data_IF_948909144151
#
_entry.id   IF_948909144151
#
_cell.length_a   1.000
_cell.length_b   1.000
_cell.length_c   1.000
_cell.angle_alpha   90.00
_cell.angle_beta   90.00
_cell.angle_gamma   90.00
#
_symmetry.space_group_name_H-M   'P 1'
#
loop_
_entity.id
_entity.type
_entity.pdbx_description
1 polymer ?
#
# COMPACT_ATOMS: atom_id res chain seq x y z
N UNK A 1 16.27 8.13 -16.71
CA UNK A 1 15.47 7.37 -15.16
C UNK A 1 14.37 8.01 -14.40
N UNK A 2 15.48 9.45 -13.64
CA UNK A 2 14.41 9.86 -12.59
C UNK A 2 13.28 10.20 -13.23
N UNK A 3 13.41 11.17 -14.39
CA UNK A 3 11.81 11.62 -14.75
C UNK A 3 10.85 10.65 -15.30
N UNK A 4 11.37 9.24 -15.43
CA UNK A 4 10.21 8.23 -16.04
C UNK A 4 9.40 8.08 -15.20
N UNK A 5 10.08 7.58 -13.50
CA UNK A 5 9.58 6.74 -12.50
C UNK A 5 8.53 8.18 -11.78
N UNK A 6 9.16 9.96 -11.67
CA UNK A 6 8.35 10.77 -11.54
C UNK A 6 7.10 11.01 -12.52
N UNK A 7 7.25 10.93 -14.08
CA UNK A 7 6.12 10.51 -14.57
C UNK A 7 5.37 9.54 -14.55
N UNK A 8 5.61 8.91 -14.39
CA UNK A 8 4.70 7.28 -13.86
C UNK A 8 4.25 7.47 -12.59
N UNK A 9 4.70 7.98 -11.65
CA UNK A 9 3.87 8.15 -10.07
C UNK A 9 2.85 9.07 -10.10
N UNK A 10 2.96 10.20 -11.58
CA UNK A 10 2.04 11.52 -11.42
C UNK A 10 0.68 10.44 -12.65
N UNK A 11 0.93 9.99 -13.07
CA UNK A 11 -0.29 9.20 -14.19
C UNK A 11 -0.58 8.31 -12.83
N UNK A 12 0.12 7.26 -12.35
CA UNK A 12 -0.69 6.74 -11.39
C UNK A 12 -1.59 7.14 -10.77
N UNK A 13 -1.22 8.47 -9.63
CA UNK A 13 -2.06 9.22 -8.89
C UNK A 13 -3.11 10.07 -9.79
N UNK A 14 -2.82 10.78 -10.42
CA UNK A 14 -3.44 12.05 -10.93
C UNK A 14 -4.58 11.51 -11.95
N UNK A 15 -4.23 10.51 -12.97
CA UNK A 15 -4.79 10.71 -13.98
C UNK A 15 -6.48 10.25 -13.84
N UNK A 16 -7.36 11.04 -14.43
CA UNK A 16 -8.55 10.93 -14.40
C UNK A 16 -9.37 9.81 -14.58
N UNK A 17 -8.92 9.03 -15.64
CA UNK A 17 -9.14 7.53 -16.27
C UNK A 17 -9.04 6.60 -15.28
N UNK A 18 -9.33 5.62 -15.02
CA UNK A 18 -9.86 4.52 -14.07
C UNK A 18 -8.64 3.65 -14.61
N UNK A 19 -8.43 3.17 -15.80
CA UNK A 19 -7.69 2.39 -16.49
C UNK A 19 -6.42 2.57 -16.79
N UNK A 20 -5.97 4.29 -16.70
CA UNK A 20 -4.78 4.44 -17.05
C UNK A 20 -4.12 4.00 -15.52
N UNK A 21 -4.97 4.90 -14.39
CA UNK A 21 -4.30 4.57 -13.07
C UNK A 21 -3.89 3.16 -12.96
N UNK A 22 -4.72 2.00 -13.11
CA UNK A 22 -4.82 0.63 -13.04
C UNK A 22 -3.83 0.15 -13.56
N UNK A 23 -3.31 0.56 -14.71
CA UNK A 23 -2.13 -0.28 -15.79
C UNK A 23 -0.74 0.46 -15.37
N UNK A 24 -1.00 1.82 -14.40
CA UNK A 24 0.10 1.99 -14.16
C UNK A 24 0.68 1.66 -12.84
N UNK A 25 -0.50 1.58 -11.75
CA UNK A 25 -0.44 0.60 -10.96
C UNK A 25 0.20 -0.71 -10.87
N UNK A 26 -0.06 -1.63 -12.10
CA UNK A 26 0.52 -2.96 -12.39
C UNK A 26 1.34 -2.77 -13.08
N UNK A 27 2.02 -2.08 -13.47
CA UNK A 27 3.60 -1.36 -14.03
C UNK A 27 4.42 -1.07 -13.24
N UNK A 28 4.06 -0.40 -11.92
CA UNK A 28 4.78 -0.25 -10.99
C UNK A 28 4.90 -1.50 -9.76
N UNK A 29 3.86 -2.12 -9.79
CA UNK A 29 3.60 -2.85 -8.36
C UNK A 29 4.70 -4.18 -9.08
N UNK A 30 4.65 -4.42 -10.23
CA UNK A 30 5.82 -5.63 -11.42
C UNK A 30 7.17 -4.95 -11.22
N UNK A 31 7.58 -3.75 -11.48
CA UNK A 31 8.83 -2.85 -11.45
C UNK A 31 9.41 -2.93 -9.92
N UNK A 32 8.54 -2.71 -8.58
CA UNK A 32 8.77 -2.92 -7.39
C UNK A 32 9.08 -4.41 -7.27
N UNK A 33 8.50 -5.25 -7.65
CA UNK A 33 8.49 -6.82 -7.58
C UNK A 33 9.77 -7.16 -8.07
N UNK A 34 10.38 -7.07 -9.49
CA UNK A 34 10.89 -7.62 -9.99
C UNK A 34 12.67 -6.98 -9.80
N UNK A 35 12.23 -5.44 -9.14
CA UNK A 35 13.72 -4.80 -8.26
C UNK A 35 13.77 -4.72 -6.73
N UNK A 36 12.84 -6.02 -5.82
CA UNK A 36 13.45 -5.83 -4.81
C UNK A 36 13.83 -6.78 -4.46
N UNK A 37 15.28 -6.03 -3.53
CA UNK A 37 16.29 -7.10 -3.02
C UNK A 37 16.19 -7.95 -2.07
N UNK A 38 15.16 -8.30 -1.74
CA UNK A 38 14.88 -9.51 -0.18
C UNK A 38 14.60 -10.91 -1.00
N UNK A 39 14.46 -11.23 -0.87
CA UNK A 39 14.60 -13.09 -1.65
C UNK A 39 13.26 -13.28 -1.90
N UNK A 40 12.75 -14.10 -2.91
CA UNK A 40 11.37 -14.34 -3.01
C UNK A 40 10.69 -14.62 -2.57
N UNK A 41 9.54 -14.21 -1.90
CA UNK A 41 8.28 -15.14 -1.28
C UNK A 41 8.38 -16.43 -1.47
N UNK A 42 8.58 -17.64 -0.56
CA UNK A 42 8.48 -19.03 -0.75
C UNK A 42 7.11 -19.16 -1.20
N UNK A 43 5.99 -18.70 -1.27
CA UNK A 43 4.51 -18.56 -1.36
C UNK A 43 3.50 -17.32 -1.46
N UNK A 44 3.80 -17.22 -2.57
CA UNK A 44 2.55 -16.03 -3.11
C UNK A 44 1.15 -16.65 -3.73
N UNK A 45 0.51 -16.92 -3.07
CA UNK A 45 -1.09 -16.94 -3.94
C UNK A 45 -1.34 -15.84 -4.77
N UNK A 46 -1.67 -16.73 -6.19
CA UNK A 46 -1.76 -15.80 -7.32
C UNK A 46 -2.95 -15.13 -6.85
N UNK A 47 -3.14 -14.19 -6.05
CA UNK A 47 -4.35 -13.17 -5.46
C UNK A 47 -4.32 -12.04 -6.70
N UNK A 48 -5.53 -12.67 -7.63
CA UNK A 48 -5.92 -11.73 -9.14
C UNK A 48 -5.38 -10.86 -9.70
N UNK A 49 -5.48 -11.24 -11.02
CA UNK A 49 -4.98 -10.92 -12.49
C UNK A 49 -3.72 -10.04 -12.85
N UNK A 50 -2.58 -10.00 -11.56
CA UNK A 50 -1.35 -10.09 -12.05
C UNK A 50 -0.40 -11.33 -11.62
N UNK A 51 0.16 -11.66 -12.98
CA UNK A 51 0.54 -13.21 -12.94
C UNK A 51 1.90 -11.90 -12.29
N UNK A 52 2.54 -12.23 -11.13
CA UNK A 52 3.82 -11.68 -9.62
C UNK A 52 4.94 -12.42 -10.75
N UNK A 53 5.53 -12.75 -11.51
CA UNK A 53 6.57 -12.80 -12.61
C UNK A 53 7.37 -13.56 -11.69
N UNK A 54 7.61 -14.90 -11.26
CA UNK A 54 8.09 -15.69 -9.91
C UNK A 54 9.73 -15.24 -10.08
N UNK A 55 9.90 -14.71 -9.45
CA UNK A 55 11.29 -13.79 -9.47
C UNK A 55 12.42 -14.98 -8.89
N UNK A 56 13.33 -15.36 -9.81
CA UNK A 56 14.39 -16.05 -9.64
C UNK A 56 15.46 -16.04 -8.45
N UNK A 57 16.01 -14.81 -8.59
CA UNK A 57 16.77 -14.36 -7.60
C UNK A 57 16.33 -12.97 -7.19
N UNK A 58 17.34 -12.11 -6.04
CA UNK A 58 17.33 -11.00 -5.64
C UNK A 58 17.34 -9.94 -6.52
N UNK A 59 16.30 -8.96 -6.86
CA UNK A 59 16.41 -7.52 -7.46
C UNK A 59 17.65 -6.18 -6.92
N UNK A 60 17.90 -5.13 -7.52
CA UNK A 60 18.78 -4.30 -6.97
C UNK A 60 18.19 -3.57 -6.17
N UNK A 61 17.22 -3.58 -5.75
CA UNK A 61 16.64 -2.39 -5.07
C UNK A 61 16.68 -0.99 -5.57
N UNK A 62 17.16 -0.61 -6.43
CA UNK A 62 17.57 0.77 -7.42
C UNK A 62 16.17 1.45 -7.06
N UNK A 63 14.84 0.91 -7.30
CA UNK A 63 13.30 1.62 -7.86
C UNK A 63 12.99 1.38 -6.52
N UNK A 64 13.05 0.94 -5.37
CA UNK A 64 12.80 1.19 -4.22
C UNK A 64 13.12 2.12 -3.81
N UNK A 65 14.66 2.02 -3.55
CA UNK A 65 15.54 3.15 -2.91
C UNK A 65 14.93 4.35 -4.14
N UNK A 66 14.62 4.57 -5.25
CA UNK A 66 14.54 5.87 -5.92
C UNK A 66 12.73 6.82 -5.31
N UNK A 67 11.84 5.69 -4.68
CA UNK A 67 10.82 5.84 -4.58
C UNK A 67 10.64 6.18 -2.75
N UNK A 68 11.18 5.61 -2.20
CA UNK A 68 11.01 5.84 -1.22
C UNK A 68 12.21 6.17 -0.27
N UNK A 69 13.45 6.51 -0.75
CA UNK A 69 14.64 7.00 0.05
C UNK A 69 14.89 8.30 -1.03
N UNK A 70 14.02 8.58 -1.98
CA UNK A 70 14.53 10.32 -2.22
C UNK A 70 13.03 11.31 -2.18
N UNK A 71 13.63 12.21 -1.93
CA UNK A 71 12.40 13.01 -0.53
C UNK A 71 11.71 13.76 -1.87
N UNK A 72 11.90 14.12 -3.15
CA UNK A 72 11.46 14.86 -3.76
C UNK A 72 10.28 13.65 -4.58
N UNK A 73 10.58 12.32 -4.63
CA UNK A 73 9.49 11.37 -5.45
C UNK A 73 8.57 11.27 -4.58
N UNK A 74 9.22 10.77 -3.14
CA UNK A 74 8.13 10.02 -1.61
C UNK A 74 7.16 11.22 -1.73
N UNK A 75 7.96 12.67 -1.52
CA UNK A 75 7.17 13.94 -1.56
C UNK A 75 6.25 14.25 -2.20
N UNK A 76 5.98 13.88 -3.64
CA UNK A 76 5.18 13.75 -4.64
C UNK A 76 4.09 12.42 -4.28
N UNK A 77 4.37 11.23 -3.50
CA UNK A 77 3.34 10.92 -3.86
C UNK A 77 2.49 11.37 -2.73
N UNK A 78 3.21 11.05 -1.58
CA UNK A 78 2.39 12.18 -0.40
C UNK A 78 1.18 13.33 -0.78
N UNK A 79 2.19 14.42 -1.84
CA UNK A 79 1.14 15.41 -2.09
C UNK A 79 -0.15 14.84 -2.91
N UNK A 80 0.75 14.13 -4.18
CA UNK A 80 -0.89 13.49 -4.22
C UNK A 80 -2.08 12.88 -4.09
N UNK A 81 -1.79 12.10 -2.67
CA UNK A 81 -2.70 11.14 -1.64
C UNK A 81 -3.08 12.65 -1.17
N UNK A 82 -2.99 13.89 -0.92
CA UNK A 82 -3.47 14.79 -0.07
C UNK A 82 -4.08 15.57 -1.39
N UNK A 83 -3.84 15.41 -2.56
CA UNK A 83 -4.98 15.81 -3.62
C UNK A 83 -4.30 17.44 -4.17
N UNK A 84 -3.01 17.34 -4.10
CA UNK A 84 -2.35 18.02 -4.55
C UNK A 84 -0.87 18.32 -5.16
N UNK A 85 -1.19 18.09 -6.61
CA UNK A 85 -0.20 18.00 -7.33
C UNK A 85 0.79 18.94 -7.89
N UNK A 86 2.23 18.76 -7.49
CA UNK A 86 3.15 20.05 -7.22
C UNK A 86 4.21 21.13 -8.23
N UNK A 87 3.00 20.42 -9.78
CA UNK A 87 3.55 20.66 -10.97
C UNK A 87 3.38 22.03 -11.66
N UNK A 88 4.85 22.72 -11.48
CA UNK A 88 4.68 24.17 -11.87
C UNK A 88 3.58 24.62 -12.76
N UNK A 89 2.83 25.12 -12.47
CA UNK A 89 1.91 25.90 -13.14
C UNK A 89 2.18 27.25 -14.02
N UNK A 90 1.93 27.62 -15.13
CA UNK A 90 2.46 29.19 -15.81
C UNK A 90 2.26 30.35 -14.76
N UNK A 91 1.29 29.93 -13.82
CA UNK A 91 0.60 31.51 -12.67
C UNK A 91 1.74 30.95 -11.25
N UNK A 92 2.36 30.43 -11.08
CA UNK A 92 2.72 29.44 -9.95
C UNK A 92 1.91 29.18 -9.16
N UNK A 93 0.86 28.59 -9.20
CA UNK A 93 -0.15 28.15 -8.75
C UNK A 93 -0.26 26.37 -8.63
N UNK A 94 -0.19 26.04 -7.38
CA UNK A 94 -0.57 24.03 -7.38
C UNK A 94 -1.60 23.86 -8.22
N UNK A 95 -1.79 22.28 -8.58
CA UNK A 95 -2.75 21.72 -9.05
C UNK A 95 -3.65 21.19 -7.90
N UNK A 96 -4.98 21.25 -7.90
CA UNK A 96 -5.52 20.46 -6.85
C UNK A 96 -6.33 19.50 -7.47
N UNK A 97 -6.45 18.33 -7.01
CA UNK A 97 -7.00 17.27 -8.07
C UNK A 97 -8.55 17.16 -7.47
N UNK A 98 -9.60 17.02 -8.17
CA UNK A 98 -10.76 16.92 -7.40
C UNK A 98 -10.88 16.12 -6.55
N UNK A 99 -11.94 16.25 -6.11
CA UNK A 99 -12.53 15.16 -4.65
C UNK A 99 -12.28 13.51 -5.40
N UNK A 100 -13.30 13.67 -6.82
CA UNK A 100 -12.87 12.39 -7.28
C UNK A 100 -11.60 11.76 -7.54
N UNK A 101 -10.49 12.58 -8.50
CA UNK A 101 -9.53 12.39 -7.94
C UNK A 101 -8.48 11.49 -7.30
N UNK A 102 -8.72 12.49 -5.84
CA UNK A 102 -8.52 12.22 -4.79
C UNK A 102 -8.98 10.87 -4.13
N UNK A 103 -9.68 10.75 -4.05
CA UNK A 103 -10.40 9.23 -3.53
C UNK A 103 -9.99 8.04 -4.79
N UNK A 104 -9.73 8.59 -6.03
CA UNK A 104 -9.26 7.14 -6.98
C UNK A 104 -7.61 7.22 -6.82
N UNK A 105 -7.06 8.11 -6.45
CA UNK A 105 -5.58 8.12 -5.82
C UNK A 105 -5.30 7.53 -4.63
N UNK A 106 -6.10 8.03 -3.98
CA UNK A 106 -5.66 6.87 -1.97
C UNK A 106 -6.56 6.10 -2.64
N UNK A 107 -7.46 5.32 -3.28
CA UNK A 107 -7.99 3.89 -3.48
C UNK A 107 -7.06 2.91 -4.10
N UNK A 108 -5.64 3.47 -5.21
CA UNK A 108 -4.83 3.16 -5.85
C UNK A 108 -3.69 2.60 -4.94
N UNK A 109 -3.77 3.97 -4.27
CA UNK A 109 -2.41 3.54 -3.02
C UNK A 109 -3.03 2.64 -2.34
N UNK A 110 -3.93 2.34 -1.76
CA UNK A 110 -4.75 1.17 -0.81
C UNK A 110 -4.30 -0.24 -1.85
N UNK A 111 -4.86 0.16 -2.79
CA UNK A 111 -4.75 -1.40 -3.67
C UNK A 111 -3.63 -1.97 -4.17
N UNK A 112 -2.14 -1.27 -3.96
CA UNK A 112 -0.74 -1.41 -4.37
C UNK A 112 -0.38 -1.99 -2.85
N UNK A 113 -0.80 -1.54 -1.46
CA UNK A 113 -0.12 -1.37 -0.71
C UNK A 113 0.52 -2.87 0.07
N UNK A 114 -0.69 -4.01 0.51
CA UNK A 114 -0.73 -5.49 0.14
C UNK A 114 0.14 -6.13 -0.45
N UNK A 115 0.50 -5.30 -2.20
CA UNK A 115 1.30 -6.27 -2.44
C UNK A 115 2.69 -6.25 -2.00
N UNK A 116 3.05 -4.62 -2.00
CA UNK A 116 4.55 -4.10 -1.33
C UNK A 116 4.79 -3.97 -0.28
N UNK A 117 4.23 -4.42 1.14
CA UNK A 117 3.82 -4.78 1.91
C UNK A 117 4.58 -6.52 2.40
N UNK A 118 4.22 -7.42 1.08
CA UNK A 118 4.32 -8.73 1.24
C UNK A 118 6.07 -8.77 0.19
N UNK A 119 6.27 -7.57 0.18
CA UNK A 119 7.79 -7.49 -0.61
C UNK A 119 8.57 -6.97 0.46
N UNK A 120 8.35 -6.20 0.90
CA UNK A 120 8.95 -5.68 2.05
C UNK A 120 8.77 -4.34 2.85
N UNK A 121 7.99 -5.02 4.01
CA UNK A 121 6.91 -3.76 4.66
C UNK A 121 7.45 -3.35 5.87
N UNK A 122 8.78 -3.37 6.07
CA UNK A 122 9.88 -2.29 6.43
C UNK A 122 9.81 -0.98 5.96
N UNK A 123 10.25 -1.52 4.25
CA UNK A 123 10.20 -0.26 3.73
C UNK A 123 8.91 0.95 2.97
N UNK A 124 7.84 -0.38 2.86
CA UNK A 124 6.87 0.82 2.85
C UNK A 124 6.26 1.40 4.42
N UNK A 125 6.36 0.70 5.54
CA UNK A 125 6.24 0.54 6.87
C UNK A 125 6.78 1.89 7.69
N UNK A 126 8.40 2.11 6.79
CA UNK A 126 9.08 3.11 7.58
C UNK A 126 9.41 4.06 7.04
N UNK A 127 9.80 5.40 7.47
CA UNK A 127 10.18 6.89 6.64
C UNK A 127 11.46 6.80 7.15
N UNK A 128 12.05 7.56 5.81
CA UNK A 128 13.40 8.28 5.95
C UNK A 128 13.27 9.28 5.78
N UNK A 129 11.82 9.91 6.06
CA UNK A 129 11.49 11.35 5.90
C UNK A 129 10.68 11.47 7.13
N UNK A 130 10.71 11.47 8.30
CA UNK A 130 9.81 11.83 9.50
C UNK A 130 9.34 12.93 9.57
N UNK A 131 10.34 14.48 9.09
CA UNK A 131 9.32 15.58 8.57
C UNK A 131 8.44 15.23 7.49
N UNK A 132 8.08 14.62 6.44
CA UNK A 132 6.79 14.30 5.96
C UNK A 132 5.86 13.54 6.46
N UNK A 133 6.72 12.49 7.13
CA UNK A 133 5.16 11.74 7.80
C UNK A 133 5.06 11.67 9.35
N UNK A 134 5.73 12.87 9.84
CA UNK A 134 5.61 12.88 12.04
C UNK A 134 6.04 12.25 12.49
N UNK A 135 6.50 11.05 11.74
CA UNK A 135 7.20 9.70 12.93
C UNK A 135 8.06 9.39 12.07
N UNK A 136 9.60 8.55 12.28
CA UNK A 136 10.45 7.45 11.74
C UNK A 136 9.64 6.12 11.64
N UNK A 137 8.56 5.81 12.43
CA UNK A 137 7.64 4.97 12.52
C UNK A 137 6.62 4.89 11.49
N UNK A 138 6.53 5.50 10.95
CA UNK A 138 5.24 6.00 10.00
C UNK A 138 5.83 5.95 8.02
N UNK A 139 5.58 5.35 7.91
CA UNK A 139 5.99 5.24 6.17
C UNK A 139 4.34 5.20 5.63
N UNK A 140 4.52 5.11 4.50
CA UNK A 140 3.47 5.44 3.35
C UNK A 140 2.14 4.57 3.37
N UNK A 141 2.34 2.75 4.47
CA UNK A 141 1.40 2.08 4.85
C UNK A 141 0.67 2.48 5.95
N UNK A 142 1.11 3.40 6.86
CA UNK A 142 0.71 3.79 8.15
C UNK A 142 -0.18 4.83 7.71
N UNK A 143 0.62 5.95 7.06
CA UNK A 143 -0.22 6.86 6.09
C UNK A 143 -1.39 6.82 5.78
N UNK A 144 -1.32 5.58 4.63
CA UNK A 144 -2.56 5.52 4.11
C UNK A 144 -3.72 5.04 4.90
N UNK A 145 -3.68 3.47 6.03
CA UNK A 145 -4.37 2.90 6.54
C UNK A 145 -4.67 3.40 7.53
N UNK A 146 -3.99 4.62 8.17
CA UNK A 146 -4.29 5.13 9.64
C UNK A 146 -4.90 6.73 9.52
N UNK A 147 -4.49 7.58 8.59
CA UNK A 147 -4.63 9.04 7.94
C UNK A 147 -4.92 9.36 6.49
N UNK A 148 -4.84 8.29 5.97
CA UNK A 148 -5.31 9.16 4.41
C UNK A 148 -7.17 8.91 3.91
N UNK A 149 -7.58 8.04 4.33
CA UNK A 149 -9.03 7.67 4.29
C UNK A 149 -9.99 8.54 5.52
N UNK A 150 -10.89 9.56 4.64
CA UNK A 150 -11.94 9.87 5.54
C UNK A 150 -13.32 8.69 5.42
N UNK A 151 -13.21 8.37 7.14
CA UNK A 151 -13.99 7.08 6.96
C UNK A 151 -15.71 7.48 7.17
N UNK A 152 -15.94 8.97 6.63
CA UNK A 152 -17.07 9.42 6.63
C UNK A 152 -17.76 8.98 5.71
N UNK A 153 -17.00 8.99 4.35
CA UNK A 153 -17.05 8.35 2.89
C UNK A 153 -17.15 6.99 2.89
N UNK A 154 -18.25 6.54 3.29
CA UNK A 154 -18.86 4.82 3.04
C UNK A 154 -18.24 3.97 2.12
N UNK A 155 -17.57 4.86 0.37
CA UNK A 155 -17.14 4.03 -0.40
C UNK A 155 -15.89 3.98 -0.06
N UNK A 156 -15.01 5.24 0.55
CA UNK A 156 -13.45 5.29 1.28
C UNK A 156 -13.40 4.25 2.23
N UNK A 157 -13.92 3.83 2.58
CA UNK A 157 -14.23 3.63 4.45
C UNK A 157 -14.26 1.75 3.63
N UNK A 158 -14.86 1.49 2.79
CA UNK A 158 -15.19 -0.18 2.24
C UNK A 158 -13.64 -0.36 1.64
N UNK A 159 -13.42 0.63 0.78
CA UNK A 159 -12.00 0.50 0.49
C UNK A 159 -10.90 -0.08 0.87
N UNK A 160 -11.23 0.48 2.33
CA UNK A 160 -9.79 0.91 3.48
C UNK A 160 -9.94 -0.76 4.30
N UNK A 161 -11.44 -1.24 3.91
CA UNK A 161 -11.74 -2.69 4.76
C UNK A 161 -11.16 -3.52 3.66
N UNK A 162 -11.51 -3.19 2.19
CA UNK A 162 -11.06 -4.52 1.35
C UNK A 162 -9.58 -4.17 1.42
N UNK A 163 -8.80 -3.34 1.73
CA UNK A 163 -7.30 -3.17 1.97
C UNK A 163 -6.90 -3.57 3.01
N UNK A 164 -7.74 -4.02 4.34
CA UNK A 164 -7.01 -4.58 5.41
C UNK A 164 -7.41 -6.04 5.27
N UNK A 165 -8.21 -6.62 4.70
CA UNK A 165 -8.78 -8.00 4.52
C UNK A 165 -7.57 -8.73 3.44
N UNK A 166 -7.12 -7.59 2.16
CA UNK A 166 -6.08 -8.01 1.32
C UNK A 166 -4.78 -8.26 1.93
N UNK A 167 -4.22 -7.38 2.71
CA UNK A 167 -3.13 -7.51 3.51
C UNK A 167 -3.14 -8.72 4.16
N UNK A 168 -3.96 -8.73 4.92
CA UNK A 168 -3.55 -9.91 6.23
C UNK A 168 -4.19 -11.76 5.33
N UNK A 169 -5.01 -11.26 4.18
CA UNK A 169 -4.63 -12.39 3.46
C UNK A 169 -3.19 -12.39 2.66
N UNK A 170 -2.56 -11.89 2.36
CA UNK A 170 -1.23 -12.22 1.61
C UNK A 170 -0.49 -12.24 2.98
N UNK A 171 -0.10 -11.13 3.86
CA UNK A 171 0.85 -11.60 5.01
C UNK A 171 0.73 -12.50 5.66
N UNK A 172 -0.53 -13.39 5.53
CA UNK A 172 -0.21 -14.49 6.54
C UNK A 172 0.81 -15.61 5.76
N UNK A 173 0.75 -15.76 4.47
CA UNK A 173 1.65 -16.55 4.02
C UNK A 173 3.57 -16.07 3.41
N UNK A 174 3.59 -14.61 3.94
CA UNK A 174 4.72 -14.25 3.99
C UNK A 174 5.52 -15.15 5.14
N UNK A 175 7.29 -14.80 5.26
CA UNK A 175 7.69 -15.13 6.34
C UNK A 175 7.74 -13.72 7.07
N UNK A 176 7.72 -14.08 8.17
CA UNK A 176 8.03 -12.92 9.37
C UNK A 176 9.22 -13.24 10.10
N UNK A 177 9.75 -12.32 10.23
CA UNK A 177 10.71 -11.75 11.40
C UNK A 177 9.58 -11.08 12.47
N UNK A 178 10.36 -10.90 13.61
CA UNK A 178 9.51 -10.20 14.87
C UNK A 178 9.85 -9.29 14.89
N UNK A 179 10.48 -8.38 13.61
CA UNK A 179 10.15 -7.14 13.43
C UNK A 179 8.62 -6.45 12.66
N UNK A 180 8.81 -7.40 11.46
CA UNK A 180 7.68 -6.92 10.31
C UNK A 180 6.64 -8.02 10.72
N UNK A 181 6.55 -8.33 11.71
CA UNK A 181 5.40 -8.64 12.58
C UNK A 181 4.44 -7.67 13.63
N UNK A 182 5.62 -7.30 14.15
CA UNK A 182 5.39 -6.00 15.21
C UNK A 182 4.64 -4.91 14.00
N UNK A 183 5.54 -4.37 13.26
CA UNK A 183 5.03 -3.18 12.18
C UNK A 183 3.64 -3.77 11.64
N UNK A 184 3.23 -5.19 11.36
CA UNK A 184 1.84 -5.53 11.11
C UNK A 184 0.62 -5.35 11.92
N UNK A 185 1.00 -5.95 13.10
CA UNK A 185 0.38 -6.03 14.68
C UNK A 185 0.33 -4.44 14.90
N UNK A 186 1.01 -3.92 15.15
CA UNK A 186 0.84 -2.18 15.65
C UNK A 186 -0.39 -1.36 14.55
N UNK A 187 0.08 -1.96 13.12
CA UNK A 187 -1.16 -1.22 12.08
C UNK A 187 -2.10 -1.66 12.52
N UNK A 188 -2.68 -2.85 12.36
CA UNK A 188 -3.95 -3.62 12.57
C UNK A 188 -4.35 -3.14 14.10
N UNK A 189 -4.18 -3.19 15.18
CA UNK A 189 -4.25 -2.79 16.55
C UNK A 189 -4.65 -1.38 16.19
N UNK A 190 -3.70 -0.68 15.90
CA UNK A 190 -4.15 0.97 16.11
C UNK A 190 -5.52 1.38 14.78
N UNK A 191 -5.85 0.83 13.38
CA UNK A 191 -6.46 1.11 12.71
C UNK A 191 -8.11 0.24 13.35
N UNK A 192 -8.33 -0.75 13.79
CA UNK A 192 -8.74 -1.49 14.66
C UNK A 192 -9.56 -0.90 15.87
N UNK A 193 -9.39 0.01 16.73
CA UNK A 193 -9.54 0.27 17.99
C UNK A 193 -10.47 1.13 18.14
N UNK A 194 -10.73 1.87 17.54
CA UNK A 194 -12.00 2.70 17.05
C UNK A 194 -13.14 2.48 15.82
N UNK A 195 -12.50 1.41 15.43
CA UNK A 195 -13.29 0.82 14.08
C UNK A 195 -14.16 -0.53 14.11
N UNK A 196 -15.38 -0.47 14.30
CA UNK A 196 -16.13 -1.75 15.01
C UNK A 196 -16.62 -2.81 13.59
N UNK A 197 -16.98 -1.83 12.18
CA UNK A 197 -16.74 -2.45 10.90
C UNK A 197 -15.67 -3.33 10.50
N UNK A 198 -15.02 -2.37 10.73
CA UNK A 198 -13.21 -3.33 9.77
C UNK A 198 -13.07 -4.47 10.86
N UNK A 199 -13.21 -4.09 12.52
CA UNK A 199 -13.18 -5.47 13.15
C UNK A 199 -13.83 -6.63 13.18
N UNK A 200 -15.10 -6.30 12.85
CA UNK A 200 -15.83 -7.12 12.49
C UNK A 200 -15.84 -7.91 10.98
N UNK A 201 -15.04 -7.07 10.16
CA UNK A 201 -14.91 -7.68 8.57
C UNK A 201 -14.11 -8.57 8.74
N UNK A 202 -12.92 -8.40 9.44
CA UNK A 202 -11.65 -8.92 9.32
C UNK A 202 -11.81 -10.21 10.39
N UNK A 203 -12.90 -10.60 11.68
CA UNK A 203 -13.19 -11.37 12.31
C UNK A 203 -13.71 -12.75 11.24
N UNK A 204 -14.94 -12.04 10.81
CA UNK A 204 -15.47 -12.86 9.28
C UNK A 204 -14.40 -13.40 8.14
N UNK A 205 -13.61 -12.63 8.12
CA UNK A 205 -12.80 -13.00 7.14
C UNK A 205 -12.91 -14.65 6.52
N UNK A 206 -12.06 -15.19 7.57
CA UNK A 206 -11.83 -16.73 7.56
C UNK A 206 -13.16 -17.27 6.86
N UNK A 207 -14.52 -16.87 7.41
CA UNK A 207 -15.48 -17.46 6.83
C UNK A 207 -16.33 -17.56 5.79
N UNK A 208 -15.69 -16.40 5.05
CA UNK A 208 -15.92 -16.93 3.81
C UNK A 208 -14.56 -16.48 2.51
N UNK A 209 -13.43 -16.91 3.19
CA UNK A 209 -12.32 -17.54 2.89
C UNK A 209 -12.44 -18.83 1.90
N UNK A 210 -12.15 -19.42 1.43
CA UNK A 210 -12.00 -20.80 0.83
C UNK A 210 -12.02 -21.77 2.00
N UNK A 211 -12.24 -23.32 2.36
CA UNK A 211 -12.02 -24.06 3.65
C UNK A 211 -10.58 -24.20 3.90
N UNK A 212 -9.75 -24.99 2.97
CA UNK A 212 -8.38 -24.90 2.88
C UNK A 212 -7.50 -23.73 3.61
N UNK A 213 -7.72 -22.74 3.22
CA UNK A 213 -7.01 -21.68 3.82
C UNK A 213 -7.79 -20.72 5.22
N UNK A 214 -8.86 -21.02 5.13
CA UNK A 214 -9.70 -20.22 6.48
C UNK A 214 -9.29 -20.74 7.80
N UNK A 215 -8.57 -21.63 7.90
CA UNK A 215 -8.41 -22.35 9.62
C UNK A 215 -7.06 -21.49 9.43
N UNK A 216 -5.89 -21.82 8.68
CA UNK A 216 -4.75 -20.62 9.16
C UNK A 216 -5.15 -19.50 9.03
N UNK A 217 -6.18 -18.35 7.93
CA UNK A 217 -6.49 -17.10 8.27
C UNK A 217 -6.70 -16.60 9.39
N UNK A 218 -7.58 -17.62 10.20
CA UNK A 218 -8.22 -17.56 11.45
C UNK A 218 -7.42 -17.66 12.82
N UNK A 219 -6.24 -18.16 11.96
CA UNK A 219 -5.29 -18.22 13.04
C UNK A 219 -4.35 -17.05 13.18
N UNK A 220 -3.78 -16.89 12.43
CA UNK A 220 -3.22 -15.59 11.51
C UNK A 220 -3.56 -14.40 12.25
N UNK A 221 -5.12 -13.87 12.17
CA UNK A 221 -5.83 -12.87 12.41
C UNK A 221 -5.99 -12.90 13.93
N UNK A 222 -6.23 -14.16 14.68
CA UNK A 222 -6.16 -13.84 16.24
C UNK A 222 -5.06 -13.13 16.68
N UNK A 223 -4.04 -13.94 15.90
CA UNK A 223 -2.23 -13.18 16.23
C UNK A 223 -2.51 -12.10 16.18
N UNK A 224 -2.46 -11.58 15.31
CA UNK A 224 -2.36 -10.18 14.26
C UNK A 224 -3.24 -8.86 15.68
N UNK A 225 -4.58 -9.62 16.06
CA UNK A 225 -5.51 -8.80 16.87
C UNK A 225 -5.29 -8.64 18.34
N UNK A 226 -4.31 -9.77 18.83
CA UNK A 226 -4.10 -10.02 20.14
C UNK A 226 -3.21 -9.11 20.70
#
# INVERSE_FOLDING_TARGET
MPRVVEELLRRWLSAPQVEVGERAGRVLGDLLDVDCELPPPSHLPSLTASEVVKRRAPGQGRIWRRIFHDKELFGLVLSLAKGVDPSPTPEGKQVTLTERQLSLAQGRILRILPRLAALNIVEVGISQFPDLTGSPETGLLQLAALHMVDKSDTLMHLNLIDFFETLLSVMRVVEHSHRTMGILKDLVRQATKDDNLLKNALRSLPDRTVPEESEALRTFIRDVLA
#
